data_IF_706960771950
#
_entry.id   IF_706960771950
#
_cell.length_a   1.000
_cell.length_b   1.000
_cell.length_c   1.000
_cell.angle_alpha   90.00
_cell.angle_beta   90.00
_cell.angle_gamma   90.00
#
_symmetry.space_group_name_H-M   'P 1'
#
loop_
_entity.id
_entity.type
_entity.pdbx_description
1 polymer ?
#
# COMPACT_ATOMS: atom_id res chain seq x y z
N UNK A 1 -47.91 48.86 -5.94
CA UNK A 1 -46.83 49.50 -5.67
C UNK A 1 -45.86 49.16 -5.20
N UNK A 2 -44.57 49.16 -5.72
CA UNK A 2 -43.18 48.85 -5.33
C UNK A 2 -42.85 47.72 -4.66
N UNK A 3 -41.91 46.54 -4.50
CA UNK A 3 -40.75 46.81 -5.14
C UNK A 3 -39.94 45.17 -5.39
N UNK A 4 -39.65 44.67 -6.53
CA UNK A 4 -38.55 43.64 -6.19
C UNK A 4 -37.41 44.05 -6.16
N UNK A 5 -36.91 43.61 -4.48
CA UNK A 5 -35.62 43.51 -4.51
C UNK A 5 -34.75 41.96 -4.24
N UNK A 6 -34.43 41.80 -5.66
CA UNK A 6 -33.36 40.81 -6.42
C UNK A 6 -32.12 41.33 -5.60
N UNK A 7 -32.01 40.11 -4.82
CA UNK A 7 -30.86 40.03 -4.36
C UNK A 7 -29.64 39.77 -5.14
N UNK A 8 -28.84 40.50 -5.21
CA UNK A 8 -27.52 40.44 -6.61
C UNK A 8 -26.73 39.56 -6.08
N UNK A 9 -26.38 38.30 -6.42
CA UNK A 9 -25.02 37.85 -5.37
C UNK A 9 -24.13 38.64 -6.25
N UNK A 10 -22.75 38.52 -6.29
CA UNK A 10 -21.77 39.28 -6.68
C UNK A 10 -20.73 38.16 -6.51
N UNK A 11 -20.92 37.22 -8.35
CA UNK A 11 -19.65 36.51 -8.03
C UNK A 11 -18.20 36.72 -8.39
N UNK A 12 -17.86 36.36 -7.51
CA UNK A 12 -15.87 36.14 -7.61
C UNK A 12 -15.81 34.85 -7.82
N UNK A 13 -15.41 35.05 -9.69
CA UNK A 13 -14.64 34.57 -9.96
C UNK A 13 -13.39 34.63 -10.08
N UNK A 14 -13.05 34.02 -9.16
CA UNK A 14 -11.31 34.30 -8.98
C UNK A 14 -11.07 32.97 -10.50
N UNK A 15 -10.62 33.63 -11.33
CA UNK A 15 -9.70 32.99 -12.44
C UNK A 15 -8.29 32.68 -11.88
N UNK A 16 -8.33 31.37 -11.03
CA UNK A 16 -7.14 30.67 -10.58
C UNK A 16 -6.18 30.72 -11.46
N UNK A 17 -5.17 31.65 -12.42
CA UNK A 17 -4.23 31.07 -13.40
C UNK A 17 -3.52 30.03 -12.92
N UNK A 18 -3.63 28.09 -13.80
CA UNK A 18 -3.03 27.70 -13.43
C UNK A 18 -1.99 27.72 -14.54
N UNK A 19 -0.40 28.53 -13.97
CA UNK A 19 0.58 28.39 -14.57
C UNK A 19 0.96 27.29 -14.99
N UNK A 20 1.06 26.06 -16.06
CA UNK A 20 1.52 24.82 -16.11
C UNK A 20 3.16 25.05 -16.88
N UNK A 21 4.12 25.28 -15.88
CA UNK A 21 5.59 25.34 -16.32
C UNK A 21 5.60 23.91 -16.93
N UNK A 22 5.29 23.51 -17.87
CA UNK A 22 6.03 21.74 -18.46
C UNK A 22 7.47 22.21 -18.45
N UNK A 23 8.24 21.47 -17.06
CA UNK A 23 9.60 20.84 -17.30
C UNK A 23 9.28 19.57 -18.06
N UNK A 24 9.25 19.16 -19.59
CA UNK A 24 9.80 18.21 -19.73
C UNK A 24 10.93 18.03 -19.66
N UNK A 25 10.86 16.72 -18.74
CA UNK A 25 12.19 16.08 -17.89
C UNK A 25 12.69 14.84 -18.68
N UNK A 26 13.37 14.83 -19.55
CA UNK A 26 13.83 14.08 -20.42
C UNK A 26 14.46 12.38 -19.81
N UNK A 27 13.70 11.20 -19.62
CA UNK A 27 13.61 10.37 -18.32
C UNK A 27 14.71 9.15 -19.53
N UNK A 28 15.86 9.81 -19.08
CA UNK A 28 16.85 8.27 -19.42
C UNK A 28 16.59 7.03 -19.02
N UNK A 29 16.42 5.77 -20.19
CA UNK A 29 16.40 4.57 -20.20
C UNK A 29 16.81 4.50 -18.68
N UNK A 30 15.76 4.03 -16.87
CA UNK A 30 15.64 2.87 -16.27
C UNK A 30 14.48 1.23 -16.37
N UNK A 31 15.97 0.67 -16.72
CA UNK A 31 15.76 -0.66 -17.68
C UNK A 31 14.16 -1.31 -17.03
N UNK A 32 12.96 -1.44 -17.58
CA UNK A 32 12.25 -2.82 -17.68
C UNK A 32 13.19 -3.77 -17.94
N UNK A 33 13.34 -5.11 -16.83
CA UNK A 33 13.08 -6.07 -17.33
C UNK A 33 12.10 -6.74 -16.59
N UNK A 34 11.38 -7.62 -17.57
CA UNK A 34 10.03 -7.64 -17.92
C UNK A 34 10.21 -9.54 -17.50
N UNK A 35 9.24 -10.03 -15.84
CA UNK A 35 9.27 -11.53 -15.74
C UNK A 35 10.09 -11.84 -15.07
N UNK A 36 11.06 -11.90 -14.10
CA UNK A 36 11.14 -12.78 -13.19
C UNK A 36 11.01 -12.45 -11.59
N UNK A 37 10.11 -13.25 -10.53
CA UNK A 37 9.96 -13.22 -9.26
C UNK A 37 11.22 -13.03 -8.64
N UNK A 38 12.11 -11.74 -9.05
CA UNK A 38 13.94 -11.93 -8.37
C UNK A 38 12.71 -11.20 -6.66
N UNK A 39 12.53 -11.93 -6.20
CA UNK A 39 12.32 -11.87 -4.48
C UNK A 39 13.40 -11.14 -3.93
N UNK A 40 12.86 -9.44 -3.52
CA UNK A 40 13.45 -8.60 -3.35
C UNK A 40 14.00 -8.55 -1.94
N UNK A 41 15.21 -8.28 -1.87
CA UNK A 41 16.27 -8.83 -0.46
C UNK A 41 14.94 -8.78 0.61
N UNK A 42 14.16 -7.65 0.65
CA UNK A 42 13.49 -7.33 1.67
C UNK A 42 12.11 -8.46 2.03
N UNK A 43 11.41 -8.80 0.59
CA UNK A 43 10.38 -10.01 0.63
C UNK A 43 10.86 -11.41 0.87
N UNK A 44 12.08 -11.32 0.92
CA UNK A 44 12.93 -13.12 1.15
C UNK A 44 12.88 -12.72 2.87
N UNK A 45 13.09 -11.70 3.54
CA UNK A 45 13.55 -11.02 4.79
C UNK A 45 12.16 -11.32 5.85
N UNK A 46 10.68 -10.68 4.93
CA UNK A 46 9.27 -11.06 5.60
C UNK A 46 9.14 -12.34 5.18
N UNK A 47 9.74 -13.09 4.45
CA UNK A 47 9.14 -14.63 3.85
C UNK A 47 9.85 -15.34 5.05
N UNK A 48 10.47 -15.18 5.20
CA UNK A 48 11.83 -15.65 6.05
C UNK A 48 11.07 -15.43 7.88
N UNK A 49 11.12 -14.54 8.10
CA UNK A 49 10.43 -14.14 9.14
C UNK A 49 8.75 -14.69 9.90
N UNK A 50 8.20 -14.66 8.51
CA UNK A 50 6.76 -15.14 8.31
C UNK A 50 6.65 -16.84 8.89
N UNK A 51 7.49 -17.25 7.96
CA UNK A 51 7.71 -18.68 7.46
C UNK A 51 8.28 -19.48 9.29
N UNK A 52 8.89 -18.86 9.72
CA UNK A 52 9.41 -19.52 10.88
C UNK A 52 8.81 -19.33 11.90
N UNK A 53 7.27 -18.07 11.68
CA UNK A 53 6.91 -17.59 12.98
C UNK A 53 5.75 -18.30 12.87
N UNK A 54 4.77 -18.52 11.58
CA UNK A 54 3.70 -19.20 11.60
C UNK A 54 3.37 -20.69 10.85
N UNK A 55 4.71 -20.71 10.26
CA UNK A 55 4.26 -22.48 9.81
C UNK A 55 3.42 -22.16 8.55
N UNK A 56 3.31 -21.69 7.52
CA UNK A 56 1.75 -21.56 6.97
C UNK A 56 2.42 -22.46 5.68
N UNK A 57 0.46 -23.12 5.88
CA UNK A 57 0.68 -23.86 4.75
C UNK A 57 0.85 -23.14 3.39
N UNK A 58 0.00 -21.79 2.72
CA UNK A 58 0.45 -21.03 2.06
C UNK A 58 0.57 -19.59 2.51
N UNK A 59 1.90 -19.10 1.85
CA UNK A 59 2.46 -17.47 2.38
C UNK A 59 2.88 -17.31 0.69
N UNK A 60 2.13 -16.01 0.36
CA UNK A 60 2.32 -14.97 -0.83
C UNK A 60 2.60 -13.63 -0.26
N UNK A 61 3.48 -13.02 -0.95
CA UNK A 61 4.19 -11.67 -0.75
C UNK A 61 4.32 -11.31 -2.12
N UNK A 62 3.40 -9.75 -2.01
CA UNK A 62 3.66 -9.26 -3.56
C UNK A 62 4.01 -8.08 -3.60
N UNK A 63 4.79 -7.32 -3.40
CA UNK A 63 4.72 -5.57 -4.09
C UNK A 63 3.86 -5.05 -4.79
N UNK A 64 3.14 -4.43 -4.08
CA UNK A 64 1.28 -3.59 -4.47
C UNK A 64 1.93 -1.48 -5.17
N UNK A 65 3.38 -1.49 -4.77
CA UNK A 65 3.85 -0.33 -4.78
C UNK A 65 4.25 -0.10 -5.89
N UNK A 66 4.39 -1.00 -7.27
CA UNK A 66 4.83 -0.59 -8.50
C UNK A 66 6.49 -0.90 -8.50
N UNK A 67 7.38 -1.21 -7.59
CA UNK A 67 8.55 -1.46 -7.51
C UNK A 67 9.30 -0.79 -6.76
N UNK A 68 8.73 0.03 -5.99
CA UNK A 68 8.58 1.03 -4.79
C UNK A 68 9.18 0.20 -3.70
N UNK A 69 8.90 -0.92 -3.32
CA UNK A 69 9.22 -1.41 -1.98
C UNK A 69 8.43 -1.09 -0.81
N UNK A 70 7.67 -0.27 -1.03
CA UNK A 70 6.98 0.73 0.03
C UNK A 70 5.73 0.23 0.46
N UNK A 71 5.40 -0.34 -0.22
CA UNK A 71 3.61 -1.29 0.18
C UNK A 71 3.56 -2.68 -0.27
N UNK A 72 3.36 -3.81 0.94
CA UNK A 72 3.33 -4.86 0.26
C UNK A 72 1.50 -5.54 0.08
N UNK A 73 1.30 -6.29 -0.53
CA UNK A 73 0.23 -7.15 0.00
C UNK A 73 0.65 -9.01 0.26
N UNK A 74 0.28 -9.47 1.90
CA UNK A 74 0.56 -10.54 2.00
C UNK A 74 -0.58 -10.94 2.71
N UNK A 75 -0.70 -12.71 1.84
CA UNK A 75 -1.73 -13.37 2.46
C UNK A 75 -1.00 -14.67 2.70
N UNK A 76 -1.65 -15.38 3.95
CA UNK A 76 -1.17 -16.08 4.70
C UNK A 76 -1.97 -16.96 5.07
N UNK A 77 -1.41 -18.70 5.12
CA UNK A 77 -2.74 -19.41 5.09
C UNK A 77 -1.71 -20.40 6.55
N UNK A 78 -2.81 -20.87 7.85
CA UNK A 78 -1.97 -21.66 8.84
C UNK A 78 -2.80 -21.64 9.85
N UNK A 79 -3.01 -22.92 10.60
CA UNK A 79 -3.18 -23.08 11.87
C UNK A 79 -3.08 -22.40 12.82
N UNK A 80 -2.24 -21.95 13.66
CA UNK A 80 -2.02 -20.74 13.99
C UNK A 80 -2.95 -20.05 14.29
N UNK A 81 -4.08 -19.22 12.90
CA UNK A 81 -4.58 -18.43 12.78
C UNK A 81 -5.99 -18.89 13.50
N UNK A 82 -6.52 -20.46 13.43
CA UNK A 82 -7.67 -21.22 14.26
C UNK A 82 -7.97 -20.97 15.77
N UNK A 83 -9.23 -20.41 15.58
CA UNK A 83 -9.74 -19.75 17.19
C UNK A 83 -9.34 -18.45 17.53
N UNK A 84 -8.58 -17.88 16.28
CA UNK A 84 -8.57 -16.31 16.80
C UNK A 84 -9.13 -15.86 15.79
N UNK A 85 -9.91 -14.04 16.34
CA UNK A 85 -10.48 -13.24 15.63
C UNK A 85 -9.64 -12.69 14.50
N UNK A 86 -10.16 -12.43 13.58
CA UNK A 86 -9.16 -11.53 12.67
C UNK A 86 -8.66 -10.30 13.18
N UNK A 87 -8.84 -9.60 14.37
CA UNK A 87 -8.22 -8.24 14.34
C UNK A 87 -6.76 -8.95 15.25
N UNK A 88 -6.78 -9.93 15.55
CA UNK A 88 -5.78 -10.45 17.12
C UNK A 88 -4.87 -11.46 15.98
N UNK A 89 -5.23 -11.82 14.63
CA UNK A 89 -4.25 -12.89 13.77
C UNK A 89 -3.47 -11.31 12.71
N UNK A 90 -4.30 -10.44 13.15
CA UNK A 90 -3.70 -9.21 11.85
C UNK A 90 -2.50 -8.47 12.41
N UNK A 91 -2.94 -8.53 14.15
CA UNK A 91 -2.08 -7.88 15.42
C UNK A 91 -0.76 -8.87 15.30
N UNK A 92 -0.76 -9.84 15.53
CA UNK A 92 0.20 -11.27 15.48
C UNK A 92 1.08 -10.91 13.88
N UNK A 93 0.45 -10.47 12.92
CA UNK A 93 1.53 -10.29 11.94
C UNK A 93 2.17 -9.28 11.93
N UNK A 94 1.38 -8.27 12.33
CA UNK A 94 1.87 -7.00 11.99
C UNK A 94 3.04 -6.76 13.37
N UNK A 95 3.32 -7.46 14.51
CA UNK A 95 3.76 -7.52 15.37
C UNK A 95 5.45 -8.09 15.07
N UNK A 96 4.84 -9.34 14.34
CA UNK A 96 5.68 -10.30 13.53
C UNK A 96 6.99 -9.38 12.45
N UNK A 97 6.26 -8.28 11.83
CA UNK A 97 7.22 -7.84 11.04
C UNK A 97 6.95 -6.15 11.20
N UNK A 98 6.96 -6.06 12.51
CA UNK A 98 6.94 -4.50 13.08
C UNK A 98 8.87 -4.01 12.95
N UNK A 99 9.65 -4.43 12.93
CA UNK A 99 10.76 -3.82 12.59
C UNK A 99 11.43 -3.87 10.82
N UNK A 100 10.70 -5.02 10.19
CA UNK A 100 11.14 -4.69 8.59
C UNK A 100 9.90 -3.55 7.95
N UNK A 101 8.81 -3.38 8.89
CA UNK A 101 7.90 -2.30 8.36
C UNK A 101 8.12 -0.61 8.80
N UNK A 102 8.79 -0.91 10.04
CA UNK A 102 9.03 0.39 10.81
C UNK A 102 9.26 1.89 9.43
N UNK A 103 10.13 1.80 7.92
CA UNK A 103 9.83 2.52 6.80
C UNK A 103 9.29 1.85 5.92
N UNK A 104 8.44 1.72 5.98
CA UNK A 104 7.16 0.93 4.94
C UNK A 104 5.96 1.85 4.34
N UNK A 105 5.22 2.33 3.82
CA UNK A 105 4.46 3.23 3.58
C UNK A 105 3.17 2.59 4.37
N UNK A 106 2.89 1.56 4.06
CA UNK A 106 1.67 0.82 4.54
C UNK A 106 2.12 -0.90 4.14
N UNK A 107 1.02 -2.00 4.54
CA UNK A 107 1.01 -2.97 4.34
C UNK A 107 -0.56 -3.01 3.98
N UNK A 108 -0.72 -4.22 3.40
CA UNK A 108 -2.42 -5.11 3.61
C UNK A 108 -1.97 -6.87 4.26
N UNK A 109 -2.72 -7.11 4.54
CA UNK A 109 -2.80 -8.60 5.39
C UNK A 109 -4.04 -8.99 4.82
N UNK A 110 -4.07 -10.47 4.50
CA UNK A 110 -5.32 -11.14 4.86
C UNK A 110 -4.87 -12.51 5.46
N UNK A 111 -5.44 -13.13 6.32
CA UNK A 111 -5.09 -13.89 7.21
C UNK A 111 -6.13 -15.23 6.94
N UNK A 112 -5.77 -16.48 7.03
CA UNK A 112 -6.52 -17.60 6.04
C UNK A 112 -6.42 -18.84 7.40
N UNK A 113 -7.52 -19.49 8.24
CA UNK A 113 -7.24 -20.17 9.19
C UNK A 113 -7.30 -21.51 8.63
N UNK A 114 -6.86 -22.63 8.50
CA UNK A 114 -6.71 -23.79 8.11
C UNK A 114 -7.05 -24.75 9.11
#
# INVERSE_FOLDING_TARGET
MLSLSRRVFPALHTTRSFSYTALIRNATAGSTTPNDPELTTREQTIWTKLTNKFEPSQLQIQDVSGGCGTFYAIVIASDKFTGLPMVKQHKLVTETLKEEIAGIHGLQIQTIAK
#
